data_IF_555121554596
#
_entry.id   IF_555121554596
#
_cell.length_a   1.000
_cell.length_b   1.000
_cell.length_c   1.000
_cell.angle_alpha   90.00
_cell.angle_beta   90.00
_cell.angle_gamma   90.00
#
_symmetry.space_group_name_H-M   'P 1'
#
loop_
_entity.id
_entity.type
_entity.pdbx_description
1 polymer ?
#
# COMPACT_ATOMS: atom_id res chain seq x y z
N UNK A 1 12.50 12.94 -7.48
CA UNK A 1 10.98 11.72 -7.60
C UNK A 1 9.66 12.67 -6.84
N UNK A 2 9.27 12.52 -7.70
CA UNK A 2 7.57 13.18 -7.33
C UNK A 2 6.58 12.34 -7.16
N UNK A 3 6.12 11.13 -5.99
CA UNK A 3 4.85 10.71 -6.20
C UNK A 3 3.51 11.02 -5.10
N UNK A 4 2.51 10.49 -5.69
CA UNK A 4 1.33 10.76 -5.68
C UNK A 4 0.76 9.47 -4.92
N UNK A 5 0.77 8.89 -3.54
CA UNK A 5 -0.24 7.55 -3.06
C UNK A 5 -1.54 7.76 -2.53
N UNK A 6 -2.00 7.02 -3.35
CA UNK A 6 -3.67 6.84 -2.98
C UNK A 6 -3.80 6.00 -2.13
N UNK A 7 -2.95 5.23 -1.49
CA UNK A 7 -3.34 4.05 0.11
C UNK A 7 -2.18 4.55 1.14
N UNK A 8 -3.21 4.30 2.46
CA UNK A 8 -2.63 4.47 3.54
C UNK A 8 -1.00 4.01 3.99
N UNK A 9 -1.65 2.40 3.84
CA UNK A 9 -0.05 1.31 3.88
C UNK A 9 0.74 1.05 2.90
N UNK A 10 0.49 2.21 1.77
CA UNK A 10 2.06 2.20 0.68
C UNK A 10 2.25 3.06 1.22
N UNK A 11 1.61 4.36 1.98
CA UNK A 11 2.27 5.74 2.12
C UNK A 11 2.92 5.65 3.23
N UNK A 12 2.52 4.90 4.02
CA UNK A 12 3.81 4.53 4.87
C UNK A 12 4.81 3.75 4.87
N UNK A 13 4.58 2.94 3.95
CA UNK A 13 5.59 2.04 3.33
C UNK A 13 6.68 3.07 2.59
N UNK A 14 6.24 4.24 2.03
CA UNK A 14 7.52 4.97 1.56
C UNK A 14 7.86 5.88 2.18
N UNK A 15 7.66 6.49 3.35
CA UNK A 15 8.14 6.64 4.63
C UNK A 15 9.29 5.73 5.25
N UNK A 16 8.71 4.41 5.16
CA UNK A 16 9.60 3.66 6.21
C UNK A 16 10.40 3.51 5.15
N UNK A 17 10.65 2.91 3.43
CA UNK A 17 11.47 3.12 2.51
C UNK A 17 12.88 4.21 2.49
N UNK A 18 12.71 5.64 3.20
CA UNK A 18 13.22 6.28 3.38
C UNK A 18 13.13 7.47 2.58
N UNK A 19 11.47 7.39 1.79
CA UNK A 19 11.09 9.03 1.41
C UNK A 19 10.87 9.91 2.50
N UNK A 20 10.75 11.02 1.80
CA UNK A 20 10.04 12.08 2.69
C UNK A 20 8.70 12.87 1.89
N UNK A 21 8.49 13.77 2.74
CA UNK A 21 7.60 14.84 2.27
C UNK A 21 7.70 15.47 1.40
N UNK A 22 8.70 15.46 0.86
CA UNK A 22 9.55 16.65 -0.69
C UNK A 22 9.26 15.53 -1.56
N UNK A 23 9.29 14.42 -1.47
CA UNK A 23 9.11 13.10 -2.38
C UNK A 23 7.67 12.87 -2.69
N UNK A 24 6.73 13.33 -1.89
CA UNK A 24 5.28 12.43 -1.60
C UNK A 24 4.54 13.69 -1.57
N UNK A 25 4.08 14.22 -2.93
CA UNK A 25 3.59 15.03 -3.43
C UNK A 25 2.27 15.66 -3.39
N UNK A 26 1.90 14.12 -2.88
CA UNK A 26 -0.15 13.88 -2.81
C UNK A 26 -0.48 12.87 -1.92
N UNK A 27 -1.80 12.62 -1.07
CA UNK A 27 -2.15 11.73 -0.17
C UNK A 27 -3.58 11.64 -0.61
N UNK A 28 -3.83 10.23 0.15
CA UNK A 28 -5.33 10.80 0.39
C UNK A 28 -5.41 10.94 2.01
N UNK A 29 -6.90 11.74 2.51
CA UNK A 29 -7.10 11.66 3.73
C UNK A 29 -6.83 10.93 4.59
N UNK A 30 -6.90 9.79 4.63
CA UNK A 30 -6.82 8.42 5.49
C UNK A 30 -5.12 8.08 5.60
N UNK A 31 -4.29 8.47 4.76
CA UNK A 31 -2.77 8.58 4.57
C UNK A 31 -2.58 9.33 6.19
N UNK A 32 -2.31 9.25 7.50
CA UNK A 32 -2.00 9.62 8.87
C UNK A 32 -1.18 9.59 9.32
N UNK A 33 -0.26 8.35 8.58
CA UNK A 33 1.13 8.35 9.35
C UNK A 33 2.40 8.32 8.27
N UNK A 34 3.75 8.55 8.60
CA UNK A 34 4.08 8.91 10.01
C UNK A 34 3.41 10.13 10.11
N UNK A 35 2.70 11.10 11.57
CA UNK A 35 1.76 12.28 11.33
C UNK A 35 2.49 12.93 11.33
N UNK A 36 3.39 13.51 11.55
CA UNK A 36 4.70 14.69 11.65
C UNK A 36 4.95 14.84 10.23
N UNK A 37 5.30 13.92 9.69
CA UNK A 37 5.77 14.01 8.15
C UNK A 37 4.69 14.15 6.86
N UNK A 38 3.69 13.60 7.24
CA UNK A 38 2.53 13.45 6.25
C UNK A 38 1.65 14.76 6.60
N UNK A 39 1.62 15.24 7.40
CA UNK A 39 0.58 16.52 7.96
C UNK A 39 0.71 17.24 6.85
N UNK A 40 1.67 17.76 5.92
CA UNK A 40 1.91 18.85 5.49
C UNK A 40 2.11 17.96 3.66
N UNK A 41 1.95 16.48 3.34
CA UNK A 41 1.44 16.20 2.25
C UNK A 41 0.12 16.89 2.08
N UNK A 42 -0.43 17.72 0.10
CA UNK A 42 -1.39 18.03 -0.30
C UNK A 42 -1.90 16.94 -0.52
N UNK A 43 -4.06 16.88 -0.28
CA UNK A 43 -4.88 16.12 -0.09
C UNK A 43 -5.26 15.72 -1.29
N UNK A 44 -5.38 14.79 -2.36
CA UNK A 44 -5.49 14.67 -3.79
C UNK A 44 -6.61 13.95 -3.53
N UNK A 45 -7.85 13.62 -2.31
CA UNK A 45 -8.92 13.05 -2.20
C UNK A 45 -9.13 11.56 -1.99
N UNK A 46 -10.19 10.89 -1.85
CA UNK A 46 -10.32 9.76 -1.33
C UNK A 46 -9.72 8.47 -1.88
N UNK A 47 -9.61 7.48 -1.64
CA UNK A 47 -9.02 6.24 -2.01
C UNK A 47 -10.11 5.94 -2.45
N UNK A 48 -11.23 5.88 -2.92
CA UNK A 48 -12.01 5.46 -3.81
C UNK A 48 -12.60 6.19 -4.93
N UNK A 49 -12.37 7.84 -4.32
CA UNK A 49 -12.58 8.88 -4.85
C UNK A 49 -12.09 9.66 -4.94
N UNK A 50 -10.42 9.74 -6.07
CA UNK A 50 -9.32 10.59 -5.89
C UNK A 50 -9.73 11.69 -7.13
N UNK A 51 -9.69 12.84 -6.75
CA UNK A 51 -9.34 14.19 -7.58
C UNK A 51 -8.05 13.83 -8.60
N UNK A 52 -9.05 13.62 -9.69
CA UNK A 52 -8.34 13.18 -10.98
C UNK A 52 -7.24 14.58 -11.71
N UNK A 53 -7.83 15.83 -11.27
CA UNK A 53 -7.24 17.29 -11.20
C UNK A 53 -6.39 17.60 -10.66
N UNK A 54 -6.11 17.18 -9.26
CA UNK A 54 -5.33 17.59 -8.43
C UNK A 54 -3.88 16.01 -8.51
N UNK A 55 -4.39 15.15 -8.65
CA UNK A 55 -3.33 13.74 -9.10
C UNK A 55 -2.67 14.88 -10.70
N UNK A 56 -2.96 15.42 -11.45
CA UNK A 56 -2.34 15.85 -12.65
C UNK A 56 -1.95 16.97 -11.89
N UNK A 57 -2.36 17.99 -11.52
CA UNK A 57 -1.80 19.22 -11.16
C UNK A 57 -0.77 18.97 -10.14
N UNK A 58 -0.33 17.90 -9.57
CA UNK A 58 0.92 17.70 -8.61
C UNK A 58 1.87 17.32 -9.58
N UNK A 59 1.76 16.86 -10.86
CA UNK A 59 2.90 16.57 -12.05
C UNK A 59 3.67 14.98 -11.29
N UNK A 60 2.76 14.05 -11.01
CA UNK A 60 3.81 13.17 -9.98
C UNK A 60 4.38 12.19 -11.64
N UNK A 61 5.83 12.09 -10.82
CA UNK A 61 6.43 11.06 -11.79
C UNK A 61 6.01 9.58 -11.51
N UNK A 62 4.90 8.86 -10.45
CA UNK A 62 4.84 7.90 -10.25
C UNK A 62 3.13 8.26 -9.24
N UNK A 63 2.27 7.33 -9.94
CA UNK A 63 1.26 7.23 -9.04
C UNK A 63 1.24 5.86 -7.60
N UNK A 64 1.10 6.02 -7.01
CA UNK A 64 0.79 4.59 -6.09
C UNK A 64 -0.15 4.13 -5.84
N UNK A 65 -1.01 2.53 -5.66
CA UNK A 65 -1.99 2.78 -5.69
C UNK A 65 -1.88 1.16 -5.53
N UNK A 66 -3.21 0.31 -4.45
CA UNK A 66 -3.53 -0.72 -4.73
C UNK A 66 -4.85 -0.91 -5.31
N UNK A 67 -4.84 -2.21 -5.97
CA UNK A 67 -5.68 -3.38 -6.64
C UNK A 67 -6.95 -3.18 -6.17
N UNK A 68 -7.07 -3.20 -4.63
CA UNK A 68 -8.37 -3.61 -4.20
C UNK A 68 -8.85 -2.55 -3.73
N UNK A 69 -8.27 -1.52 -3.38
CA UNK A 69 -8.70 0.07 -2.42
C UNK A 69 -8.43 1.44 -3.69
N UNK A 70 -8.11 0.90 -4.83
CA UNK A 70 -8.86 2.01 -5.75
C UNK A 70 -9.17 1.77 -6.86
N UNK A 71 -10.25 2.11 -7.18
CA UNK A 71 -11.15 1.91 -8.41
C UNK A 71 -10.20 1.85 -10.04
N UNK A 72 -10.55 0.78 -10.42
CA UNK A 72 -9.27 0.39 -11.90
C UNK A 72 -9.57 1.92 -12.98
N UNK A 73 -10.82 2.21 -13.12
CA UNK A 73 -10.62 3.80 -13.45
C UNK A 73 -9.67 4.76 -13.56
N UNK A 74 -9.55 4.73 -12.17
CA UNK A 74 -8.61 5.80 -11.82
C UNK A 74 -7.15 5.22 -12.65
N UNK A 75 -6.62 4.00 -12.32
CA UNK A 75 -5.72 3.61 -13.25
C UNK A 75 -5.22 3.52 -14.39
N UNK A 76 -6.74 3.02 -15.22
CA UNK A 76 -6.88 3.73 -16.76
C UNK A 76 -6.84 4.74 -16.82
N UNK A 77 -7.38 6.17 -16.10
CA UNK A 77 -6.88 7.11 -16.38
C UNK A 77 -5.31 7.91 -16.45
N UNK A 78 -4.95 7.22 -15.64
CA UNK A 78 -3.30 7.59 -15.36
C UNK A 78 -2.84 7.50 -16.38
N UNK A 79 -2.95 6.47 -16.85
CA UNK A 79 -2.09 5.54 -17.88
C UNK A 79 -2.75 6.19 -19.40
N UNK A 80 -4.02 6.68 -19.47
CA UNK A 80 -4.21 7.59 -20.67
C UNK A 80 -4.02 8.60 -20.61
N UNK A 81 -3.39 9.69 -19.65
CA UNK A 81 -2.61 10.91 -19.13
C UNK A 81 -1.19 10.30 -19.33
N UNK A 82 -0.78 9.37 -19.22
CA UNK A 82 1.16 9.19 -19.31
C UNK A 82 1.43 9.09 -18.20
N UNK A 83 0.80 9.17 -17.42
CA UNK A 83 1.32 8.79 -16.01
C UNK A 83 1.82 7.74 -15.37
N UNK A 84 2.83 7.30 -14.89
CA UNK A 84 3.27 6.09 -14.58
C UNK A 84 2.90 5.63 -13.47
N UNK A 85 2.19 4.36 -13.37
CA UNK A 85 1.80 3.69 -12.16
C UNK A 85 2.40 2.82 -11.43
N UNK A 86 2.44 2.65 -9.93
CA UNK A 86 2.66 1.30 -9.58
C UNK A 86 1.08 0.62 -8.70
N UNK A 87 0.81 -0.29 -8.97
CA UNK A 87 -0.39 -1.25 -8.52
C UNK A 87 0.39 -2.37 -7.30
N UNK A 88 -0.30 -2.07 -6.48
CA UNK A 88 0.21 -3.57 -5.36
C UNK A 88 -1.01 -4.44 -5.52
N UNK A 89 -0.89 -5.83 -5.46
CA UNK A 89 -1.95 -6.69 -5.47
C UNK A 89 -1.42 -7.47 -4.88
N UNK A 90 -0.92 -7.39 -3.54
CA UNK A 90 -0.69 -8.07 -2.46
C UNK A 90 -1.87 -9.23 -1.74
N UNK A 91 -2.17 -10.51 -2.18
CA UNK A 91 -3.29 -11.52 -1.22
C UNK A 91 -2.91 -12.50 -0.78
N UNK A 92 -1.26 -12.57 -0.54
CA UNK A 92 -0.90 -13.33 0.96
C UNK A 92 0.49 -12.54 1.36
N UNK A 93 0.58 -12.92 2.95
CA UNK A 93 2.03 -12.23 3.50
C UNK A 93 2.74 -12.41 2.61
N UNK A 94 2.94 -13.49 2.18
CA UNK A 94 4.17 -14.28 1.17
C UNK A 94 5.00 -13.44 -0.07
N UNK A 95 3.64 -12.61 -0.39
CA UNK A 95 3.85 -11.51 -1.80
C UNK A 95 4.67 -10.24 -1.32
N UNK A 96 4.15 -10.02 0.18
CA UNK A 96 4.95 -8.61 0.32
C UNK A 96 6.20 -8.43 0.56
N UNK A 97 7.45 -9.33 0.46
CA UNK A 97 9.00 -9.06 0.47
C UNK A 97 9.29 -8.99 -1.30
N UNK A 98 8.11 -9.71 -2.38
CA UNK A 98 8.34 -9.43 -3.78
C UNK A 98 8.01 -7.65 -4.05
N UNK A 99 6.75 -7.93 -3.59
CA UNK A 99 6.45 -6.12 -3.77
C UNK A 99 7.14 -5.47 -3.25
N UNK A 100 8.00 -5.51 -1.93
CA UNK A 100 8.54 -4.31 -1.88
C UNK A 100 9.88 -4.07 -2.10
N UNK A 101 10.39 -5.16 -3.37
CA UNK A 101 11.43 -5.10 -4.19
C UNK A 101 10.88 -4.46 -4.92
N UNK A 102 9.93 -4.46 -5.53
CA UNK A 102 9.43 -3.67 -6.65
C UNK A 102 8.67 -2.01 -6.63
N UNK A 103 8.23 -1.81 -5.67
CA UNK A 103 8.34 -0.72 -5.11
C UNK A 103 9.71 0.17 -4.69
N UNK A 104 10.40 -0.80 -4.02
CA UNK A 104 11.73 -0.02 -3.70
C UNK A 104 12.41 -0.03 -4.86
N UNK A 105 12.39 -0.86 -6.05
CA UNK A 105 13.28 -0.70 -7.63
C UNK A 105 12.46 0.62 -7.91
N UNK A 106 11.20 0.61 -7.94
CA UNK A 106 10.41 1.63 -8.48
C UNK A 106 10.68 3.13 -8.06
N UNK A 107 11.01 3.09 -6.47
CA UNK A 107 11.35 4.50 -5.93
C UNK A 107 12.85 4.66 -5.63
N UNK A 108 13.38 4.25 -6.42
CA UNK A 108 15.22 4.43 -5.99
C UNK A 108 15.51 3.62 -4.95
N UNK A 109 14.90 3.06 -4.09
CA UNK A 109 15.13 2.61 -2.63
C UNK A 109 15.67 1.17 -2.14
N UNK A 110 16.03 0.64 -3.34
CA UNK A 110 16.05 -0.89 -3.21
C UNK A 110 16.97 -1.69 -1.73
N UNK A 111 17.87 -0.82 -1.46
CA UNK A 111 18.26 -1.18 -0.72
C UNK A 111 17.77 -1.29 0.70
N UNK A 112 17.13 -0.56 0.90
CA UNK A 112 15.96 -0.32 2.16
C UNK A 112 14.98 -1.19 2.25
N UNK A 113 14.45 -1.24 0.58
CA UNK A 113 13.00 -2.62 0.22
C UNK A 113 14.12 -4.07 0.99
N UNK A 114 15.01 -3.82 0.52
CA UNK A 114 15.57 -5.27 0.84
C UNK A 114 16.13 -5.87 1.81
N UNK A 115 15.98 -4.83 3.19
CA UNK A 115 16.28 -4.93 4.12
C UNK A 115 15.01 -5.07 4.58
N UNK A 116 14.37 -5.05 4.60
CA UNK A 116 12.41 -4.77 5.02
C UNK A 116 11.79 -6.48 5.08
N UNK A 117 12.32 -6.79 2.88
CA UNK A 117 11.93 -7.64 2.64
C UNK A 117 12.39 -9.18 3.30
N UNK A 118 13.48 -8.92 3.92
CA UNK A 118 14.25 -9.96 4.60
C UNK A 118 14.04 -10.04 5.48
N UNK A 119 13.49 -9.06 6.41
CA UNK A 119 13.31 -8.98 7.46
C UNK A 119 11.56 -9.92 7.76
N UNK A 120 10.65 -9.51 6.62
CA UNK A 120 9.23 -10.55 6.58
C UNK A 120 9.71 -12.13 6.30
N UNK A 121 10.61 -12.03 5.29
CA UNK A 121 11.03 -13.88 4.78
C UNK A 121 11.23 -14.10 5.86
N UNK A 122 12.09 -13.87 6.65
CA UNK A 122 12.46 -14.22 8.64
C UNK A 122 11.38 -14.76 9.02
N UNK A 123 9.96 -13.96 9.56
CA UNK A 123 9.24 -14.14 10.18
C UNK A 123 8.42 -14.85 9.63
N UNK A 124 8.35 -14.87 8.48
CA UNK A 124 7.16 -15.27 7.46
C UNK A 124 8.47 -17.54 7.67
N UNK A 125 9.22 -17.58 7.40
CA UNK A 125 9.35 -19.31 7.62
C UNK A 125 9.53 -19.31 9.45
N UNK A 126 9.00 -18.88 10.28
CA UNK A 126 8.74 -19.47 11.33
C UNK A 126 7.25 -19.71 11.48
N UNK A 127 6.98 -21.10 12.12
CA UNK A 127 5.84 -21.89 12.31
C UNK A 127 4.83 -21.01 12.77
N UNK A 128 3.69 -21.33 12.93
CA UNK A 128 2.72 -20.38 13.38
C UNK A 128 2.26 -21.24 14.82
N UNK A 129 2.47 -20.49 16.03
CA UNK A 129 2.04 -21.39 16.91
C UNK A 129 0.47 -20.75 17.35
N UNK A 130 0.06 -21.73 16.71
CA UNK A 130 -2.24 -21.84 17.11
C UNK A 130 -2.60 -22.51 18.29
N UNK A 131 -1.69 -23.37 19.19
CA UNK A 131 -2.01 -23.51 20.64
C UNK A 131 -3.42 -24.32 20.11
N UNK A 132 -3.78 -24.71 19.05
CA UNK A 132 -5.13 -25.69 18.52
C UNK A 132 -6.33 -24.03 18.66
N UNK A 133 -5.91 -22.68 18.44
CA UNK A 133 -6.97 -22.17 18.74
C UNK A 133 -7.40 -21.64 17.25
N UNK A 134 -8.49 -21.10 17.22
CA UNK A 134 -9.01 -20.78 16.22
C UNK A 134 -9.88 -19.31 16.13
N UNK A 135 -9.63 -18.44 14.73
CA UNK A 135 -10.21 -17.31 14.81
C UNK A 135 -10.72 -16.91 13.57
N UNK A 136 -12.01 -16.37 13.57
CA UNK A 136 -13.02 -15.50 12.49
C UNK A 136 -12.64 -14.20 12.65
N UNK A 137 -11.90 -13.63 11.39
CA UNK A 137 -11.75 -12.24 11.81
C UNK A 137 -12.96 -11.53 10.72
N UNK A 138 -13.97 -10.65 11.41
CA UNK A 138 -14.93 -10.11 11.11
C UNK A 138 -14.99 -8.17 10.21
N UNK A 139 -15.38 -9.01 9.59
CA UNK A 139 -14.70 -7.40 8.68
C UNK A 139 -15.85 -6.38 8.80
N UNK A 140 -17.25 -6.93 8.61
CA UNK A 140 -18.44 -6.39 8.72
C UNK A 140 -19.68 -6.95 9.50
N UNK A 141 -20.35 -5.66 9.78
CA UNK A 141 -21.17 -6.15 10.97
C UNK A 141 -22.32 -6.49 10.43
N UNK A 142 -23.51 -5.67 9.23
CA UNK A 142 -24.96 -5.86 8.48
C UNK A 142 -24.67 -5.71 7.45
N UNK A 143 -24.55 -7.19 6.05
CA UNK A 143 -24.57 -8.27 6.61
C UNK A 143 -23.35 -8.68 7.64
N UNK A 144 -23.22 -9.68 8.23
CA UNK A 144 -22.42 -10.09 8.92
C UNK A 144 -21.18 -10.71 7.70
N UNK A 145 -19.80 -10.22 7.95
CA UNK A 145 -18.69 -10.63 7.30
C UNK A 145 -17.76 -11.31 7.80
N UNK A 146 -17.43 -11.97 6.86
CA UNK A 146 -15.71 -12.40 7.70
C UNK A 146 -14.58 -12.41 6.71
N UNK A 147 -13.64 -11.99 7.27
CA UNK A 147 -12.20 -12.74 5.82
C UNK A 147 -12.11 -14.04 5.69
N UNK A 148 -11.79 -14.84 4.39
CA UNK A 148 -11.29 -16.16 4.80
C UNK A 148 -10.27 -16.69 4.22
N UNK A 149 -9.14 -17.38 3.66
CA UNK A 149 -8.11 -17.69 3.34
C UNK A 149 -8.26 -17.13 1.74
N UNK A 150 -9.14 -16.33 1.15
CA UNK A 150 -8.73 -15.96 -0.02
C UNK A 150 -8.70 -14.46 -0.25
N UNK A 151 -8.76 -13.97 1.17
CA UNK A 151 -8.32 -12.75 1.64
C UNK A 151 -6.53 -12.48 2.00
N UNK A 152 -5.90 -10.95 1.75
CA UNK A 152 -4.80 -10.65 2.27
C UNK A 152 -5.17 -11.05 4.42
N UNK A 153 -5.97 -10.63 4.91
CA UNK A 153 -6.61 -10.76 6.19
C UNK A 153 -6.32 -11.94 6.82
N UNK A 154 -7.37 -12.68 6.01
CA UNK A 154 -7.58 -14.05 5.76
C UNK A 154 -5.92 -15.34 5.75
N UNK A 155 -5.31 -14.87 4.93
CA UNK A 155 -4.09 -15.07 4.83
C UNK A 155 -3.12 -14.73 5.82
N UNK A 156 -2.67 -13.65 6.41
CA UNK A 156 -2.41 -13.15 7.25
C UNK A 156 -2.42 -14.18 8.46
N UNK A 157 -4.07 -14.03 9.32
CA UNK A 157 -4.14 -15.18 10.19
C UNK A 157 -3.39 -16.49 9.84
N UNK A 158 -3.11 -17.11 9.06
CA UNK A 158 -3.07 -18.20 8.95
C UNK A 158 -1.37 -18.62 8.93
N UNK A 159 -0.97 -16.87 9.01
CA UNK A 159 0.68 -16.92 8.97
C UNK A 159 0.86 -16.95 10.40
N UNK A 160 0.24 -16.15 11.85
CA UNK A 160 0.58 -15.95 12.70
C UNK A 160 0.52 -17.47 13.60
#
# INVERSE_FOLDING_TARGET
MRIVSLVPSLTLTLFDLGLDATSIVGRTPWCIHPAEQVSDVPVVGGTKTPTLSKIKGAQPDLVVMDRDENPKSVHDWCVANGLPTFVCDVRHPRDVPLMLRELGQAVNRSEAAEVHARAIEAMLRRAPDTNGRTALPLIWHRPLMAANGTTYAGNMLACL
#
